data_IF_018259862293
#
_entry.id   IF_018259862293
#
_cell.length_a   1.000
_cell.length_b   1.000
_cell.length_c   1.000
_cell.angle_alpha   90.00
_cell.angle_beta   90.00
_cell.angle_gamma   90.00
#
_symmetry.space_group_name_H-M   'P 1'
#
loop_
_entity.id
_entity.type
_entity.pdbx_description
1 polymer ?
#
# COMPACT_ATOMS: atom_id res chain seq x y z
N UNK A 1 -18.02 11.61 -47.55
CA UNK A 1 -17.60 10.73 -46.67
C UNK A 1 -18.68 11.19 -45.61
N UNK A 2 -19.45 10.60 -44.68
CA UNK A 2 -20.51 10.82 -43.34
C UNK A 2 -19.58 10.43 -42.67
N UNK A 3 -18.84 11.03 -41.49
CA UNK A 3 -17.82 10.80 -40.07
C UNK A 3 -19.41 10.32 -39.23
N UNK A 4 -18.53 9.15 -38.33
CA UNK A 4 -20.04 8.97 -37.79
C UNK A 4 -18.85 8.81 -36.30
N UNK A 5 -19.63 9.41 -34.96
CA UNK A 5 -19.18 9.02 -33.69
C UNK A 5 -18.82 7.69 -33.33
N UNK A 6 -17.74 7.46 -32.90
CA UNK A 6 -17.43 6.13 -32.10
C UNK A 6 -18.07 5.69 -30.55
N UNK A 7 -18.25 4.78 -30.22
CA UNK A 7 -18.77 4.58 -28.85
C UNK A 7 -17.53 5.24 -27.85
N UNK A 8 -16.28 5.63 -28.13
CA UNK A 8 -15.93 6.68 -27.27
C UNK A 8 -15.04 7.88 -27.63
N UNK A 9 -15.23 8.39 -29.22
CA UNK A 9 -14.69 9.02 -30.12
C UNK A 9 -15.59 9.82 -30.69
N UNK A 10 -15.86 11.50 -30.82
CA UNK A 10 -15.74 12.15 -31.71
C UNK A 10 -15.81 12.63 -32.77
N UNK A 11 -15.88 12.44 -33.92
CA UNK A 11 -15.29 13.43 -34.93
C UNK A 11 -16.05 14.51 -35.53
N UNK A 12 -15.08 15.16 -35.22
CA UNK A 12 -15.38 17.08 -36.06
C UNK A 12 -14.42 17.19 -37.39
N UNK A 13 -15.51 17.43 -38.10
CA UNK A 13 -14.83 18.07 -39.45
C UNK A 13 -15.21 19.87 -39.76
N UNK A 14 -13.66 19.70 -40.29
CA UNK A 14 -13.90 21.01 -40.33
C UNK A 14 -13.50 21.53 -42.25
N UNK A 15 -14.31 22.53 -42.48
CA UNK A 15 -13.88 22.74 -44.49
C UNK A 15 -12.25 23.25 -44.12
N UNK A 16 -11.22 22.74 -44.88
CA UNK A 16 -9.93 23.31 -45.61
C UNK A 16 -10.30 24.14 -46.59
N UNK A 17 -10.35 25.72 -46.47
CA UNK A 17 -10.31 26.24 -47.24
C UNK A 17 -9.46 26.42 -48.02
N UNK A 18 -8.07 25.83 -47.46
CA UNK A 18 -6.49 26.23 -48.43
C UNK A 18 -6.39 24.75 -49.23
N UNK A 19 -6.65 23.92 -49.09
CA UNK A 19 -6.96 22.50 -49.78
C UNK A 19 -7.99 22.29 -50.81
N UNK A 20 -9.31 22.69 -50.53
CA UNK A 20 -10.74 22.56 -50.59
C UNK A 20 -11.15 21.01 -50.25
N UNK A 21 -10.51 20.48 -49.08
CA UNK A 21 -10.77 19.34 -48.51
C UNK A 21 -11.60 19.47 -47.36
N UNK A 22 -11.24 18.45 -46.47
CA UNK A 22 -12.28 18.77 -45.21
C UNK A 22 -10.94 18.20 -44.31
N UNK A 23 -10.67 18.70 -43.03
CA UNK A 23 -9.45 18.39 -42.06
C UNK A 23 -10.55 17.29 -41.07
N UNK A 24 -10.21 16.49 -40.46
CA UNK A 24 -10.96 15.47 -39.62
C UNK A 24 -10.03 15.57 -38.33
N UNK A 25 -10.81 16.10 -37.07
CA UNK A 25 -9.85 15.16 -36.07
C UNK A 25 -10.82 14.40 -35.01
N UNK A 26 -10.42 13.51 -34.28
CA UNK A 26 -10.49 12.61 -33.67
C UNK A 26 -10.07 13.25 -31.71
N UNK A 27 -11.38 13.31 -31.63
CA UNK A 27 -11.71 13.60 -29.92
C UNK A 27 -12.29 12.64 -28.83
N UNK A 28 -11.85 12.17 -27.48
CA UNK A 28 -11.96 11.56 -26.70
C UNK A 28 -12.78 12.14 -25.86
N UNK A 29 -14.34 12.31 -25.86
CA UNK A 29 -14.94 13.11 -24.70
C UNK A 29 -15.97 12.03 -24.27
N UNK A 30 -16.42 12.83 -22.67
CA UNK A 30 -16.93 12.11 -21.80
C UNK A 30 -16.92 10.39 -21.27
N UNK A 31 -17.35 9.67 -20.60
CA UNK A 31 -16.82 8.88 -19.58
C UNK A 31 -16.58 7.97 -20.97
N UNK A 32 -15.51 7.11 -20.71
CA UNK A 32 -15.16 5.65 -21.55
C UNK A 32 -15.88 4.66 -21.14
N UNK A 33 -16.45 3.97 -21.99
CA UNK A 33 -17.56 2.97 -21.59
C UNK A 33 -16.65 1.83 -22.54
N UNK A 34 -17.19 0.19 -22.28
CA UNK A 34 -16.84 -0.72 -22.62
C UNK A 34 -15.07 -0.73 -22.15
N UNK A 35 -15.01 -0.41 -21.90
CA UNK A 35 -13.13 -0.26 -21.99
C UNK A 35 -12.90 -1.52 -20.56
N UNK A 36 -12.13 -2.90 -20.78
CA UNK A 36 -12.41 -3.55 -20.04
C UNK A 36 -10.38 -3.69 -19.41
N UNK A 37 -10.03 -2.89 -20.25
CA UNK A 37 -8.21 -2.63 -19.92
C UNK A 37 -7.53 -2.15 -20.70
N UNK A 38 -6.33 -1.23 -20.45
CA UNK A 38 -5.54 -0.42 -20.53
C UNK A 38 -3.80 -1.26 -20.60
N UNK A 39 -3.11 -1.29 -22.14
CA UNK A 39 -1.94 -1.98 -22.15
C UNK A 39 -0.89 -1.00 -22.64
N UNK A 40 0.22 -1.27 -22.58
CA UNK A 40 1.38 -0.55 -23.20
C UNK A 40 2.02 -1.53 -24.50
N UNK A 41 1.41 -2.54 -24.65
CA UNK A 41 1.61 -3.82 -25.12
C UNK A 41 3.20 -4.40 -24.49
N UNK A 42 3.74 -3.56 -23.90
CA UNK A 42 5.37 -4.02 -22.93
C UNK A 42 5.22 -4.49 -21.93
N UNK A 43 3.89 -5.40 -21.68
CA UNK A 43 3.85 -5.82 -20.84
C UNK A 43 2.75 -5.72 -19.40
N UNK A 44 2.70 -4.22 -19.05
CA UNK A 44 1.82 -3.71 -18.13
C UNK A 44 0.60 -3.99 -18.53
N UNK A 45 -0.14 -4.27 -18.13
CA UNK A 45 -1.51 -4.16 -18.52
C UNK A 45 -2.58 -4.11 -17.10
N UNK A 46 -3.37 -2.65 -17.26
CA UNK A 46 -4.09 -2.44 -16.22
C UNK A 46 -5.69 -2.85 -16.73
N UNK A 47 -6.77 -3.89 -15.34
CA UNK A 47 -7.61 -4.50 -16.27
C UNK A 47 -8.39 -3.45 -15.28
N UNK A 48 -9.99 -3.18 -15.77
CA UNK A 48 -11.09 -2.48 -14.51
C UNK A 48 -12.36 -3.33 -14.93
N UNK A 49 -12.73 -3.47 -13.90
CA UNK A 49 -13.90 -4.50 -13.41
C UNK A 49 -14.67 -4.59 -12.13
N UNK A 50 -15.53 -4.50 -12.13
CA UNK A 50 -15.91 -5.28 -10.27
C UNK A 50 -15.40 -4.30 -9.55
N UNK A 51 -15.63 -2.65 -9.88
CA UNK A 51 -14.88 -1.22 -9.17
C UNK A 51 -13.67 -1.74 -8.34
N UNK A 52 -12.90 -2.38 -8.85
CA UNK A 52 -11.53 -3.19 -9.14
C UNK A 52 -10.81 -2.09 -10.04
N UNK A 53 -9.82 -2.12 -9.54
CA UNK A 53 -8.08 -1.84 -10.87
C UNK A 53 -7.55 -2.90 -10.45
N UNK A 54 -6.89 -3.88 -11.28
CA UNK A 54 -5.86 -4.83 -11.29
C UNK A 54 -4.60 -4.04 -12.41
N UNK A 55 -3.74 -4.39 -11.42
CA UNK A 55 -2.32 -3.93 -12.18
C UNK A 55 -1.60 -5.11 -12.37
N UNK A 56 -2.01 -6.31 -12.38
CA UNK A 56 -1.71 -7.60 -12.88
C UNK A 56 -0.15 -7.88 -12.75
N UNK A 57 0.19 -8.07 -11.36
CA UNK A 57 1.60 -8.46 -10.64
C UNK A 57 2.14 -6.97 -10.57
N UNK A 58 2.17 -6.43 -11.72
CA UNK A 58 2.99 -4.82 -11.93
C UNK A 58 3.33 -3.89 -10.72
N UNK A 59 4.48 -3.81 -10.46
CA UNK A 59 4.58 -2.58 -9.41
C UNK A 59 4.23 -1.40 -9.36
N UNK A 60 3.41 -0.22 -8.85
CA UNK A 60 3.33 0.94 -9.20
C UNK A 60 4.19 1.99 -8.10
N UNK A 61 4.83 2.70 -8.83
CA UNK A 61 5.98 3.08 -8.78
C UNK A 61 5.95 4.78 -8.54
N UNK A 62 6.34 5.46 -7.53
CA UNK A 62 5.91 7.01 -7.82
C UNK A 62 4.84 7.12 -6.61
N UNK A 63 4.44 6.29 -5.96
CA UNK A 63 3.31 6.62 -4.92
C UNK A 63 4.21 7.61 -3.59
N UNK A 64 3.38 8.95 -3.41
CA UNK A 64 3.87 9.86 -2.71
C UNK A 64 3.56 8.82 -1.02
N UNK A 65 3.66 9.90 -0.30
CA UNK A 65 3.32 9.54 1.16
C UNK A 65 2.35 9.61 1.29
N UNK A 66 1.33 8.63 1.73
CA UNK A 66 -0.14 8.75 2.38
C UNK A 66 -0.35 9.87 3.43
N UNK A 67 -1.25 10.84 2.94
CA UNK A 67 -1.71 11.58 3.91
C UNK A 67 -3.20 11.52 4.78
N UNK A 68 -4.17 11.14 3.87
CA UNK A 68 -5.33 10.82 3.99
C UNK A 68 -5.60 9.19 4.34
N UNK A 69 -6.75 8.97 5.37
CA UNK A 69 -7.34 7.15 5.46
C UNK A 69 -7.30 6.38 4.52
N UNK A 70 -7.40 6.86 3.08
CA UNK A 70 -8.02 6.48 2.11
C UNK A 70 -6.64 6.23 1.04
N UNK A 71 -5.87 6.60 1.00
CA UNK A 71 -4.42 6.94 0.93
C UNK A 71 -3.54 5.39 0.31
N UNK A 72 -2.87 4.96 -0.81
CA UNK A 72 -2.09 4.06 -0.70
C UNK A 72 -0.79 4.61 -0.20
N UNK A 73 -0.07 3.16 0.53
CA UNK A 73 0.59 3.96 1.71
C UNK A 73 2.23 2.97 1.00
N UNK A 74 3.62 3.71 0.76
CA UNK A 74 4.83 2.61 0.36
C UNK A 74 5.61 2.82 1.41
N UNK A 75 6.65 1.74 0.40
CA UNK A 75 7.26 1.13 1.60
C UNK A 75 8.12 2.24 2.49
N UNK A 76 8.55 3.04 2.54
CA UNK A 76 9.01 4.23 3.11
C UNK A 76 8.00 4.10 4.21
N UNK A 77 6.80 4.56 4.29
CA UNK A 77 5.76 4.48 5.36
C UNK A 77 5.46 3.18 6.31
N UNK A 78 5.30 2.41 5.15
CA UNK A 78 5.38 0.60 5.83
C UNK A 78 6.82 0.45 6.69
N UNK A 79 7.82 0.56 6.39
CA UNK A 79 9.42 0.43 6.99
C UNK A 79 9.25 1.41 8.44
N UNK A 80 9.00 2.69 8.15
CA UNK A 80 8.58 3.77 9.67
C UNK A 80 7.78 3.38 10.59
N UNK A 81 6.98 2.25 9.87
CA UNK A 81 5.85 1.77 11.34
C UNK A 81 6.28 0.85 11.47
N UNK A 82 7.47 0.58 11.71
CA UNK A 82 8.12 -1.12 12.27
C UNK A 82 8.80 -0.18 13.96
N UNK A 83 8.33 -1.30 15.02
CA UNK A 83 9.18 -1.34 15.90
C UNK A 83 10.05 -2.06 16.59
N UNK A 84 10.73 -1.68 17.10
CA UNK A 84 11.82 -2.20 17.66
C UNK A 84 11.82 -2.49 19.25
N UNK A 85 12.30 -3.89 19.79
CA UNK A 85 11.94 -4.20 21.18
C UNK A 85 13.65 -4.62 21.93
N UNK A 86 13.73 -3.58 22.42
CA UNK A 86 15.21 -4.42 22.98
C UNK A 86 15.07 -4.95 24.56
N UNK A 87 15.73 -5.56 24.79
CA UNK A 87 15.81 -6.61 26.30
C UNK A 87 16.41 -5.53 26.80
N UNK A 88 15.78 -5.02 27.80
CA UNK A 88 16.21 -3.70 28.80
C UNK A 88 17.28 -4.41 30.09
N UNK A 89 17.67 -3.99 30.95
CA UNK A 89 18.67 -4.66 32.38
C UNK A 89 17.27 -5.72 32.98
N UNK A 90 17.79 -6.73 33.43
CA UNK A 90 16.86 -7.51 34.14
C UNK A 90 15.65 -8.06 33.26
N UNK A 91 16.00 -8.27 32.03
CA UNK A 91 15.01 -8.46 30.97
C UNK A 91 15.19 -9.23 30.18
N UNK A 92 14.72 -10.50 29.62
CA UNK A 92 14.86 -11.40 28.60
C UNK A 92 13.69 -11.48 27.18
N UNK A 93 14.16 -11.18 25.98
CA UNK A 93 12.96 -11.34 24.72
C UNK A 93 12.61 -12.70 24.12
N UNK A 94 12.04 -13.68 24.06
CA UNK A 94 12.01 -14.24 23.30
C UNK A 94 10.88 -13.71 22.05
N UNK A 95 11.19 -14.37 20.77
CA UNK A 95 10.55 -13.89 19.74
C UNK A 95 10.02 -15.25 19.21
N UNK A 96 8.70 -14.96 18.42
CA UNK A 96 8.15 -16.09 17.52
C UNK A 96 7.17 -15.39 16.55
N UNK A 97 6.99 -16.16 15.13
CA UNK A 97 6.25 -15.81 14.32
C UNK A 97 5.19 -16.35 13.88
N UNK A 98 4.20 -15.65 13.93
CA UNK A 98 2.34 -16.26 13.92
C UNK A 98 2.06 -16.59 12.39
N UNK A 99 1.17 -17.29 12.06
CA UNK A 99 1.00 -18.34 10.91
C UNK A 99 0.29 -16.86 9.64
N UNK A 100 0.13 -15.53 10.42
CA UNK A 100 -0.25 -14.15 9.30
C UNK A 100 1.26 -13.25 9.35
N UNK A 101 2.07 -14.07 9.93
CA UNK A 101 3.53 -13.48 9.51
C UNK A 101 3.74 -12.07 10.28
N UNK A 102 2.99 -12.00 11.51
CA UNK A 102 3.41 -10.80 12.37
C UNK A 102 4.17 -12.18 13.59
N UNK A 103 5.06 -10.40 14.57
CA UNK A 103 6.24 -11.14 15.12
C UNK A 103 5.40 -10.63 16.22
N UNK A 104 5.53 -12.00 17.08
CA UNK A 104 5.49 -12.08 18.61
C UNK A 104 6.52 -11.80 19.50
N UNK A 105 6.86 -10.87 20.34
CA UNK A 105 7.60 -10.55 21.55
C UNK A 105 7.00 -10.92 22.93
N UNK A 106 7.67 -11.79 23.22
CA UNK A 106 7.86 -12.17 25.29
C UNK A 106 8.16 -11.48 25.71
N UNK A 107 8.30 -10.69 26.54
CA UNK A 107 9.11 -10.09 27.27
C UNK A 107 9.34 -10.53 28.96
N UNK A 108 10.42 -11.40 29.42
CA UNK A 108 10.27 -11.98 30.38
C UNK A 108 11.17 -10.86 31.83
N UNK A 109 10.52 -10.81 33.11
CA UNK A 109 11.54 -10.50 33.61
C UNK A 109 12.77 -11.87 34.60
N UNK A 110 13.61 -11.48 34.39
CA UNK A 110 14.48 -12.67 34.60
C UNK A 110 15.28 -12.50 36.74
N UNK A 111 14.70 -11.59 36.72
CA UNK A 111 15.05 -10.66 38.35
C UNK A 111 13.88 -9.98 39.15
N UNK A 112 13.62 -10.49 40.45
CA UNK A 112 12.76 -9.58 40.86
C UNK A 112 13.35 -9.14 42.53
N UNK A 113 13.79 -7.88 43.12
CA UNK A 113 14.15 -7.78 43.94
C UNK A 113 12.72 -7.05 45.27
N UNK A 114 12.52 -8.06 46.06
CA UNK A 114 11.69 -8.06 47.09
C UNK A 114 12.34 -7.30 48.34
N UNK A 115 12.14 -6.43 49.07
CA UNK A 115 12.53 -5.19 49.95
C UNK A 115 11.49 -5.26 51.18
N UNK A 116 12.01 -5.65 52.16
CA UNK A 116 11.51 -6.05 53.26
C UNK A 116 10.63 -4.67 53.81
N UNK A 117 9.17 -4.64 53.75
CA UNK A 117 8.69 -3.51 54.50
C UNK A 117 8.78 -3.84 56.47
N UNK A 118 8.61 -2.67 57.01
CA UNK A 118 9.30 -2.61 58.42
C UNK A 118 8.73 -3.67 59.27
N UNK A 119 7.40 -4.62 58.81
CA UNK A 119 7.02 -5.32 59.04
C UNK A 119 7.10 -7.36 59.12
N UNK A 120 7.82 -7.47 57.66
CA UNK A 120 8.25 -8.74 57.39
C UNK A 120 9.87 -8.93 57.95
N UNK A 121 9.70 -9.95 58.68
CA UNK A 121 11.24 -10.41 58.66
C UNK A 121 11.60 -11.33 57.68
N UNK A 122 12.68 -10.70 56.65
CA UNK A 122 13.29 -12.09 56.00
C UNK A 122 14.11 -12.80 56.61
N UNK A 123 13.93 -14.25 57.03
CA UNK A 123 15.08 -14.77 57.71
C UNK A 123 15.92 -15.50 56.26
N UNK A 124 17.55 -15.05 56.39
CA UNK A 124 18.05 -15.86 55.54
C UNK A 124 18.89 -16.82 56.10
N UNK A 125 18.17 -18.33 56.44
CA UNK A 125 18.34 -19.46 56.85
C UNK A 125 20.14 -20.00 56.31
N UNK A 126 20.55 -19.08 56.42
CA UNK A 126 22.61 -19.63 55.75
C UNK A 126 22.38 -21.27 56.53
N UNK A 127 22.57 -22.29 55.92
CA UNK A 127 23.01 -23.45 55.87
C UNK A 127 24.18 -24.22 55.72
N UNK A 128 24.79 -23.84 57.06
CA UNK A 128 26.41 -23.99 56.90
C UNK A 128 27.05 -25.35 56.11
#
# INVERSE_FOLDING_TARGET
MNFVDGNNTVAVVTANETTGGADVTYHVEGDLTNITSISNNNGTTITLGDNTVNVNNATITNVGPAVNGTDAVNLDQLNASKTAVEAGNHTTITTSTNVDGSTNYIVNANHTAVEAGTNVPVNQHNRR
#
